data_IF_823315621642
#
_entry.id   IF_823315621642
#
_cell.length_a   1.000
_cell.length_b   1.000
_cell.length_c   1.000
_cell.angle_alpha   90.00
_cell.angle_beta   90.00
_cell.angle_gamma   90.00
#
_symmetry.space_group_name_H-M   'P 1'
#
loop_
_entity.id
_entity.type
_entity.pdbx_description
1 polymer ?
#
# COMPACT_ATOMS: atom_id res chain seq x y z
N UNK A 1 22.03 13.71 -1.42
CA UNK A 1 22.77 12.60 -1.42
C UNK A 1 23.88 12.75 -1.56
N UNK A 2 25.34 12.20 -1.17
CA UNK A 2 26.58 12.36 -1.24
C UNK A 2 26.87 12.12 -2.88
N UNK A 3 27.90 12.80 -2.80
CA UNK A 3 28.31 13.07 -4.27
C UNK A 3 28.21 11.54 -5.07
N UNK A 4 28.31 10.55 -4.92
CA UNK A 4 28.21 8.98 -5.53
C UNK A 4 27.18 8.70 -5.27
N UNK A 5 25.77 8.51 -4.22
CA UNK A 5 24.47 8.21 -4.60
C UNK A 5 23.74 7.95 -5.62
N UNK A 6 23.23 7.12 -5.66
CA UNK A 6 22.06 7.22 -6.74
C UNK A 6 20.44 6.69 -5.86
N UNK A 7 19.48 7.47 -6.64
CA UNK A 7 18.22 7.02 -6.09
C UNK A 7 17.34 7.09 -7.51
N UNK A 8 16.75 5.46 -7.71
CA UNK A 8 15.53 5.43 -8.16
C UNK A 8 14.13 5.16 -7.38
N UNK A 9 13.67 6.20 -8.03
CA UNK A 9 12.09 6.46 -7.80
C UNK A 9 11.39 5.28 -8.42
N UNK A 10 10.30 4.90 -8.04
CA UNK A 10 8.89 3.71 -8.69
C UNK A 10 7.40 4.36 -8.50
N UNK A 11 7.20 5.15 -9.25
CA UNK A 11 5.34 5.57 -8.95
C UNK A 11 4.53 4.61 -10.29
N UNK A 12 3.26 4.19 -9.83
CA UNK A 12 2.27 4.19 -10.91
C UNK A 12 1.91 5.29 -11.29
N UNK A 13 1.70 6.44 -10.51
CA UNK A 13 0.79 7.50 -11.05
C UNK A 13 1.78 8.40 -12.12
N UNK A 14 1.16 8.47 -13.26
CA UNK A 14 1.55 9.38 -14.16
C UNK A 14 1.63 11.01 -13.62
N UNK A 15 1.13 11.95 -12.40
CA UNK A 15 1.11 12.67 -12.23
C UNK A 15 2.43 12.42 -11.33
N UNK A 16 2.82 11.53 -10.60
CA UNK A 16 4.01 11.41 -9.88
C UNK A 16 5.22 11.47 -10.70
N UNK A 17 4.99 11.03 -12.19
CA UNK A 17 6.51 10.45 -12.93
C UNK A 17 6.79 11.97 -13.54
N UNK A 18 5.77 12.93 -14.03
CA UNK A 18 6.38 14.49 -14.27
C UNK A 18 6.79 15.09 -13.52
N UNK A 19 6.45 14.91 -11.60
CA UNK A 19 7.05 15.67 -11.07
C UNK A 19 8.64 15.28 -10.75
N UNK A 20 8.78 13.58 -11.27
CA UNK A 20 10.01 13.01 -11.04
C UNK A 20 10.48 13.70 -11.90
N UNK A 21 10.40 13.62 -13.28
CA UNK A 21 10.92 13.55 -14.41
C UNK A 21 11.68 15.32 -14.51
N UNK A 22 11.09 15.96 -13.69
CA UNK A 22 11.50 17.27 -13.81
C UNK A 22 12.70 17.76 -12.64
N UNK A 23 12.93 16.88 -11.39
CA UNK A 23 13.86 16.53 -10.53
C UNK A 23 15.17 15.70 -11.00
N UNK A 24 14.89 14.69 -12.00
CA UNK A 24 15.90 14.02 -12.51
C UNK A 24 16.60 15.17 -13.55
N UNK A 25 15.77 16.22 -14.35
CA UNK A 25 16.51 17.28 -15.07
C UNK A 25 17.52 18.08 -14.08
N UNK A 26 17.29 18.23 -12.75
CA UNK A 26 18.08 19.22 -11.98
C UNK A 26 18.77 18.11 -10.97
N UNK A 27 18.65 16.97 -11.29
CA UNK A 27 20.13 16.09 -10.70
C UNK A 27 19.99 14.89 -10.84
N UNK A 28 20.87 13.98 -12.13
CA UNK A 28 20.95 12.70 -12.63
C UNK A 28 21.10 11.93 -11.95
N UNK A 29 21.77 12.12 -10.66
CA UNK A 29 21.31 11.03 -9.94
C UNK A 29 20.22 10.59 -9.32
N UNK A 30 19.17 11.37 -9.71
CA UNK A 30 17.72 10.75 -9.81
C UNK A 30 17.35 9.96 -10.50
N UNK A 31 16.63 8.89 -10.68
CA UNK A 31 16.15 8.31 -12.01
C UNK A 31 14.58 7.91 -11.39
N UNK A 32 13.69 7.92 -12.45
CA UNK A 32 12.37 7.20 -12.15
C UNK A 32 11.65 6.52 -13.40
N UNK A 33 11.15 5.22 -12.28
CA UNK A 33 10.68 4.29 -13.61
C UNK A 33 8.82 4.21 -13.46
N UNK A 34 7.83 4.68 -14.61
CA UNK A 34 6.41 4.44 -13.96
C UNK A 34 6.42 2.64 -14.35
N UNK A 35 5.82 2.59 -13.26
CA UNK A 35 5.20 1.47 -12.83
C UNK A 35 5.25 0.57 -11.76
N UNK A 36 4.56 -0.65 -11.05
CA UNK A 36 5.07 -1.13 -10.13
C UNK A 36 5.85 -1.35 -9.25
N UNK A 37 6.22 -1.02 -8.12
CA UNK A 37 7.44 -1.56 -7.36
C UNK A 37 7.49 -2.73 -6.87
N UNK A 38 6.61 -3.79 -7.76
CA UNK A 38 6.99 -5.09 -7.37
C UNK A 38 8.26 -5.37 -8.33
N UNK A 39 8.22 -4.67 -9.41
CA UNK A 39 9.43 -5.08 -10.38
C UNK A 39 10.85 -4.06 -10.35
N UNK A 40 11.28 -3.94 -8.82
CA UNK A 40 12.08 -3.99 -8.36
C UNK A 40 13.80 -4.51 -9.59
N UNK A 41 13.71 -6.02 -9.15
CA UNK A 41 14.88 -6.56 -10.12
C UNK A 41 14.80 -6.28 -11.70
N UNK A 42 13.55 -5.87 -11.94
CA UNK A 42 14.09 -5.30 -13.34
C UNK A 42 14.13 -3.53 -13.73
N UNK A 43 13.94 -2.91 -12.90
CA UNK A 43 14.41 -1.55 -12.74
C UNK A 43 16.04 -1.63 -12.40
N UNK A 44 16.47 -2.30 -11.34
CA UNK A 44 17.69 -2.46 -11.07
C UNK A 44 18.32 -2.94 -12.63
N UNK A 45 18.07 -3.91 -13.23
CA UNK A 45 18.75 -4.41 -14.40
C UNK A 45 19.02 -4.09 -15.38
N UNK A 46 17.87 -3.00 -15.83
CA UNK A 46 17.69 -2.34 -16.43
C UNK A 46 19.05 -0.66 -16.29
N UNK A 47 19.98 -0.76 -15.05
CA UNK A 47 20.68 0.36 -14.58
C UNK A 47 21.86 -0.75 -15.02
N UNK A 48 22.39 -1.85 -15.17
CA UNK A 48 23.31 -2.58 -14.48
C UNK A 48 23.45 -2.56 -13.25
N UNK A 49 22.42 -2.20 -12.33
CA UNK A 49 22.84 -2.63 -10.79
C UNK A 49 22.31 -4.26 -10.59
N UNK A 50 22.64 -4.87 -9.93
CA UNK A 50 22.24 -6.54 -9.19
C UNK A 50 21.19 -6.14 -7.90
N UNK A 51 22.00 -5.06 -7.12
CA UNK A 51 21.15 -5.00 -5.55
C UNK A 51 21.69 -3.49 -5.26
N UNK A 52 20.41 -3.56 -4.51
CA UNK A 52 20.40 -1.90 -3.74
C UNK A 52 21.10 -1.89 -2.28
N UNK A 53 21.72 -0.79 -2.16
CA UNK A 53 22.19 -0.35 -0.49
C UNK A 53 20.90 -0.51 0.38
N UNK A 54 19.54 0.07 -0.29
CA UNK A 54 18.48 -0.11 0.23
C UNK A 54 17.27 0.43 -0.37
N UNK A 55 16.00 -0.06 -0.06
CA UNK A 55 14.81 -0.25 -0.60
C UNK A 55 14.13 0.69 1.13
N UNK A 56 12.99 1.85 0.14
CA UNK A 56 12.12 2.80 1.06
C UNK A 56 10.84 2.25 0.19
N UNK A 57 9.52 1.83 1.07
CA UNK A 57 8.05 2.30 0.53
C UNK A 57 7.20 2.71 1.45
N UNK A 58 6.56 3.62 0.73
CA UNK A 58 5.81 4.58 1.52
C UNK A 58 4.73 4.53 1.39
N UNK A 59 3.50 3.09 1.52
CA UNK A 59 2.29 2.90 1.39
C UNK A 59 1.19 3.87 1.07
N UNK A 60 0.11 3.58 0.59
CA UNK A 60 -0.71 4.40 0.41
C UNK A 60 -1.32 5.32 -0.83
N UNK A 61 -1.63 6.10 -0.60
CA UNK A 61 -2.32 7.21 -1.53
C UNK A 61 -1.50 8.62 -1.07
N UNK A 62 -0.69 9.02 -2.11
CA UNK A 62 -0.39 10.59 -2.20
C UNK A 62 -1.31 11.79 -2.12
N UNK A 63 -0.66 12.81 -1.43
CA UNK A 63 -1.09 13.94 -1.40
C UNK A 63 -2.14 14.26 -2.32
N UNK A 64 -1.81 14.42 -3.46
CA UNK A 64 -2.65 14.61 -4.85
C UNK A 64 -4.01 13.61 -5.43
N UNK A 65 -3.36 12.54 -4.36
CA UNK A 65 -4.57 11.82 -5.03
C UNK A 65 -5.96 11.75 -4.35
N UNK A 66 -5.72 12.29 -2.81
CA UNK A 66 -6.38 12.39 -1.94
C UNK A 66 -7.48 13.74 -2.20
N UNK A 67 -6.59 15.20 -2.45
CA UNK A 67 -6.82 16.19 -2.53
C UNK A 67 -7.45 16.91 -3.51
N UNK A 68 -7.67 16.18 -4.88
CA UNK A 68 -7.95 16.08 -5.96
C UNK A 68 -9.63 15.47 -6.37
N UNK A 69 -10.37 16.03 -6.24
CA UNK A 69 -11.44 15.52 -6.46
C UNK A 69 -11.88 14.58 -7.61
N UNK A 70 -11.06 14.97 -8.61
CA UNK A 70 -11.01 14.56 -10.10
C UNK A 70 -10.47 12.58 -10.13
N UNK A 71 -9.55 12.56 -9.08
CA UNK A 71 -9.05 11.42 -8.84
C UNK A 71 -10.05 10.64 -8.29
N UNK A 72 -11.00 11.17 -7.41
CA UNK A 72 -12.54 9.52 -7.05
C UNK A 72 -11.54 9.06 -5.50
N UNK A 73 -10.76 9.64 -4.94
CA UNK A 73 -9.99 8.61 -4.09
C UNK A 73 -10.96 9.11 -2.43
N UNK A 74 -11.60 10.39 -2.57
CA UNK A 74 -12.11 10.96 -1.33
C UNK A 74 -13.95 11.07 -1.75
N UNK A 75 -14.48 11.48 -0.89
CA UNK A 75 -15.66 11.72 -0.45
C UNK A 75 -16.05 12.83 -0.28
N UNK A 76 -15.02 13.28 0.63
CA UNK A 76 -15.34 14.36 0.78
C UNK A 76 -14.99 15.92 -0.35
N UNK A 77 -14.92 15.62 -1.15
CA UNK A 77 -14.98 16.38 -2.21
C UNK A 77 -15.51 15.32 -3.24
N UNK A 78 -16.90 15.99 -4.22
CA UNK A 78 -17.64 14.72 -4.91
C UNK A 78 -16.87 15.02 -6.27
N UNK A 79 -16.43 13.67 -6.69
CA UNK A 79 -16.17 13.38 -8.06
C UNK A 79 -16.06 12.43 -8.70
N UNK A 80 -15.71 12.10 -10.00
CA UNK A 80 -15.91 10.85 -10.50
C UNK A 80 -15.20 9.74 -9.89
N UNK A 81 -15.94 8.17 -9.75
CA UNK A 81 -15.85 7.43 -9.50
C UNK A 81 -14.66 6.16 -9.80
N UNK A 82 -13.33 7.09 -9.95
CA UNK A 82 -12.14 6.16 -10.43
C UNK A 82 -11.41 5.06 -9.28
N UNK A 83 -10.72 6.03 -8.17
CA UNK A 83 -9.34 5.39 -7.56
C UNK A 83 -8.60 4.83 -7.69
N UNK A 84 -8.22 5.36 -9.36
CA UNK A 84 -6.75 4.52 -9.47
C UNK A 84 -6.05 5.37 -9.65
N UNK A 85 -4.78 4.79 -8.72
CA UNK A 85 -3.55 4.94 -9.06
C UNK A 85 -2.54 5.38 -10.24
N UNK A 86 -2.68 4.08 -10.89
CA UNK A 86 -2.34 4.31 -12.57
C UNK A 86 -3.79 4.98 -13.34
N UNK A 87 -4.01 6.01 -14.25
CA UNK A 87 -5.06 6.25 -15.27
C UNK A 87 -4.77 5.51 -16.55
N UNK A 88 -3.47 5.20 -16.47
CA UNK A 88 -3.01 4.63 -17.80
C UNK A 88 -3.58 3.06 -18.06
N UNK A 89 -3.74 2.59 -16.88
CA UNK A 89 -4.61 1.07 -17.10
C UNK A 89 -5.29 0.63 -16.24
N UNK A 90 -6.11 -0.85 -16.57
CA UNK A 90 -7.21 -1.18 -15.14
C UNK A 90 -8.33 -0.93 -15.03
N UNK A 91 -9.26 -1.31 -14.35
CA UNK A 91 -10.46 -0.81 -14.48
C UNK A 91 -11.09 0.03 -13.16
N UNK A 92 -11.71 1.12 -13.88
CA UNK A 92 -11.77 2.43 -12.66
C UNK A 92 -13.00 1.46 -11.66
N UNK A 93 -13.16 2.01 -10.25
CA UNK A 93 -13.93 2.02 -9.15
C UNK A 93 -15.36 2.01 -9.40
N UNK A 94 -16.09 3.01 -10.52
CA UNK A 94 -16.96 2.86 -11.18
C UNK A 94 -17.16 1.36 -11.35
N UNK A 95 -16.52 1.28 -12.82
CA UNK A 95 -16.69 0.18 -13.84
C UNK A 95 -16.68 -1.08 -13.40
N UNK A 96 -15.76 -1.54 -11.90
CA UNK A 96 -15.88 -2.41 -11.19
C UNK A 96 -16.94 -2.69 -10.27
N UNK A 97 -17.61 -1.74 -9.49
CA UNK A 97 -19.07 -1.64 -8.95
C UNK A 97 -19.91 -2.09 -10.10
N UNK A 98 -19.87 -1.69 -11.38
CA UNK A 98 -20.95 -1.90 -12.45
C UNK A 98 -21.31 -3.49 -12.44
N UNK A 99 -19.65 -4.05 -12.52
CA UNK A 99 -20.18 -6.00 -12.82
C UNK A 99 -19.67 -6.43 -11.79
N UNK A 100 -19.24 -6.24 -10.35
CA UNK A 100 -18.58 -7.30 -9.40
C UNK A 100 -20.09 -7.99 -8.92
N UNK A 101 -19.92 -9.40 -8.99
CA UNK A 101 -21.14 -10.05 -7.95
C UNK A 101 -21.04 -9.77 -6.49
N UNK A 102 -22.55 -9.79 -5.67
CA UNK A 102 -22.04 -8.91 -4.48
C UNK A 102 -21.77 -10.13 -3.28
N UNK A 103 -21.34 -11.28 -3.77
CA UNK A 103 -20.84 -11.64 -2.74
C UNK A 103 -18.85 -11.57 -2.96
N UNK A 104 -18.72 -11.21 -4.41
CA UNK A 104 -17.23 -10.90 -4.51
C UNK A 104 -17.12 -9.37 -3.70
N UNK A 105 -18.44 -8.32 -3.65
CA UNK A 105 -18.18 -7.21 -2.96
C UNK A 105 -18.07 -7.47 -1.31
N UNK A 106 -19.06 -8.44 -1.13
CA UNK A 106 -18.88 -8.45 0.38
C UNK A 106 -17.90 -9.26 1.37
N UNK A 107 -16.61 -9.90 -0.08
CA UNK A 107 -15.61 -10.35 0.67
C UNK A 107 -14.60 -9.10 0.51
N UNK A 108 -14.49 -7.85 -0.21
CA UNK A 108 -13.94 -7.19 -0.46
C UNK A 108 -14.00 -6.10 0.55
N UNK A 109 -15.42 -5.54 1.00
CA UNK A 109 -15.35 -5.05 2.21
C UNK A 109 -14.90 -5.56 3.12
N UNK A 110 -15.42 -6.82 3.86
CA UNK A 110 -15.15 -7.41 4.81
C UNK A 110 -13.35 -7.56 4.99
N UNK A 111 -12.72 -8.58 3.51
CA UNK A 111 -10.99 -8.68 4.04
C UNK A 111 -10.49 -7.56 4.07
N UNK A 112 -10.83 -6.57 2.78
CA UNK A 112 -9.91 -5.04 3.00
C UNK A 112 -10.50 -3.85 3.71
N UNK A 113 -11.81 -3.73 4.01
CA UNK A 113 -12.79 -2.80 4.78
C UNK A 113 -12.30 -3.22 6.28
N UNK A 114 -11.70 -4.62 6.52
CA UNK A 114 -12.84 -4.94 7.71
C UNK A 114 -14.20 -4.40 8.56
N UNK A 115 -14.99 -4.04 7.55
CA UNK A 115 -16.77 -3.64 7.37
C UNK A 115 -17.16 -5.06 8.59
N UNK A 116 -18.07 -4.54 9.15
CA UNK A 116 -18.97 -5.60 9.98
C UNK A 116 -20.08 -5.43 9.06
N UNK A 117 -20.67 -4.55 8.73
CA UNK A 117 -21.83 -4.65 7.76
C UNK A 117 -21.80 -5.05 6.25
N UNK A 118 -20.61 -5.19 6.15
CA UNK A 118 -20.19 -5.77 4.88
C UNK A 118 -21.39 -6.77 4.00
N UNK A 119 -22.24 -7.60 4.14
CA UNK A 119 -23.27 -8.39 3.83
C UNK A 119 -24.23 -6.94 3.28
N UNK A 120 -24.35 -6.00 4.01
CA UNK A 120 -25.60 -5.15 4.33
C UNK A 120 -25.34 -3.82 3.02
N UNK A 121 -23.95 -3.33 3.10
CA UNK A 121 -23.63 -2.31 2.16
C UNK A 121 -23.53 -2.76 0.74
N UNK A 122 -22.93 -4.06 0.80
CA UNK A 122 -22.83 -4.77 -0.38
C UNK A 122 -24.04 -5.06 -1.15
N UNK A 123 -25.12 -5.63 -0.65
CA UNK A 123 -26.98 -4.94 -0.94
C UNK A 123 -26.75 -4.34 -1.34
N UNK A 124 -27.16 -3.25 -0.21
CA UNK A 124 -27.33 -1.96 -0.73
C UNK A 124 -26.70 -1.29 -2.15
N UNK A 125 -25.53 -1.36 -2.18
CA UNK A 125 -24.79 -1.05 -3.09
C UNK A 125 -25.34 -1.75 -4.77
N UNK A 126 -25.60 -2.83 -4.55
CA UNK A 126 -26.33 -3.83 -5.73
C UNK A 126 -27.52 -3.34 -6.27
N UNK A 127 -28.10 -2.76 -4.90
CA UNK A 127 -29.55 -2.65 -5.04
C UNK A 127 -29.56 -1.17 -5.78
N UNK A 128 -28.81 -0.36 -5.17
CA UNK A 128 -28.66 1.31 -6.18
C UNK A 128 -28.20 1.10 -7.28
N UNK A 129 -26.92 0.31 -7.36
CA UNK A 129 -26.57 0.02 -9.14
C UNK A 129 -27.93 -0.24 -10.28
N UNK A 130 -28.46 -1.20 -9.47
CA UNK A 130 -29.78 -1.66 -10.58
C UNK A 130 -31.11 -0.79 -10.81
N UNK A 131 -30.73 0.40 -9.90
CA UNK A 131 -31.69 1.38 -10.22
C UNK A 131 -31.13 2.93 -11.05
N UNK A 132 -29.76 3.26 -10.70
CA UNK A 132 -29.03 3.84 -11.46
C UNK A 132 -27.71 3.82 -11.45
N UNK A 133 -26.55 4.10 -11.97
CA UNK A 133 -25.33 4.05 -12.19
C UNK A 133 -24.66 5.26 -10.75
N UNK A 134 -23.44 4.35 -10.13
CA UNK A 134 -22.71 4.76 -9.38
C UNK A 134 -21.59 5.70 -9.43
N UNK A 135 -21.61 6.75 -10.13
CA UNK A 135 -20.90 7.33 -10.94
C UNK A 135 -19.68 8.22 -10.06
N UNK A 136 -20.27 8.84 -8.69
CA UNK A 136 -19.64 9.86 -8.47
C UNK A 136 -18.92 9.61 -6.54
N UNK A 137 -18.22 9.72 -5.86
CA UNK A 137 -17.77 9.73 -4.92
C UNK A 137 -18.79 9.58 -3.55
N UNK A 138 -19.34 10.70 -3.55
CA UNK A 138 -20.42 11.56 -2.88
C UNK A 138 -21.60 10.59 -2.73
N UNK A 139 -22.04 9.92 -4.05
CA UNK A 139 -23.32 8.52 -4.15
C UNK A 139 -22.87 7.51 -3.65
N UNK A 140 -21.38 6.60 -3.71
CA UNK A 140 -21.55 5.71 -2.87
C UNK A 140 -20.95 5.97 -1.71
N UNK A 141 -20.90 7.10 -0.99
CA UNK A 141 -20.72 7.67 -0.28
C UNK A 141 -21.76 7.65 0.62
N UNK A 142 -22.86 8.21 -0.10
CA UNK A 142 -24.32 8.13 0.59
C UNK A 142 -25.05 6.70 1.04
N UNK A 143 -24.70 5.71 -0.22
CA UNK A 143 -25.43 4.71 0.03
C UNK A 143 -24.78 3.82 1.52
N UNK A 144 -23.44 3.47 1.19
CA UNK A 144 -22.72 3.34 2.08
C UNK A 144 -23.10 3.72 3.57
N UNK A 145 -23.07 5.15 3.81
CA UNK A 145 -23.90 5.61 4.90
C UNK A 145 -25.15 5.60 5.25
N UNK A 146 -26.46 5.37 4.43
CA UNK A 146 -27.83 5.05 5.17
C UNK A 146 -27.57 3.09 4.95
N UNK A 147 -26.65 2.51 4.46
CA UNK A 147 -26.78 0.69 4.46
C UNK A 147 -26.01 0.73 5.97
N UNK A 148 -25.40 1.62 6.68
CA UNK A 148 -24.71 1.29 7.86
C UNK A 148 -25.69 2.07 9.01
N UNK A 149 -25.58 0.90 9.93
CA UNK A 149 -26.62 1.12 10.83
C UNK A 149 -26.17 1.99 11.91
N UNK A 150 -24.80 1.83 12.14
CA UNK A 150 -23.74 2.21 13.56
C UNK A 150 -22.78 2.73 13.12
N UNK A 151 -22.63 4.41 13.22
CA UNK A 151 -21.53 5.02 12.86
C UNK A 151 -20.69 5.08 13.87
N UNK A 152 -18.77 5.41 13.91
CA UNK A 152 -18.18 5.39 14.50
C UNK A 152 -18.00 6.72 15.06
N UNK A 153 -18.56 7.73 15.87
CA UNK A 153 -18.07 8.74 16.53
C UNK A 153 -16.71 9.87 16.09
N UNK A 154 -15.75 8.59 15.37
CA UNK A 154 -14.61 9.67 14.96
C UNK A 154 -14.51 9.18 13.32
N UNK A 155 -15.33 8.30 12.88
CA UNK A 155 -14.73 7.80 11.24
C UNK A 155 -16.22 7.92 10.64
N UNK A 156 -16.63 8.76 9.54
CA UNK A 156 -17.01 8.15 8.42
C UNK A 156 -17.68 6.89 8.12
N UNK A 157 -18.76 6.38 8.15
CA UNK A 157 -18.95 4.66 7.73
C UNK A 157 -18.58 4.67 6.47
N UNK A 158 -18.52 5.22 5.55
CA UNK A 158 -17.95 5.00 3.83
C UNK A 158 -16.32 4.57 4.16
N UNK A 159 -16.12 5.48 5.12
CA UNK A 159 -14.24 5.27 4.85
C UNK A 159 -13.88 3.69 4.70
N UNK A 160 -14.08 2.86 5.61
CA UNK A 160 -13.80 1.51 5.17
C UNK A 160 -14.31 0.83 3.87
N UNK A 161 -15.08 1.20 3.68
CA UNK A 161 -15.69 0.87 2.08
C UNK A 161 -15.15 1.37 0.90
N UNK A 162 -14.43 3.00 0.86
CA UNK A 162 -13.75 3.49 0.23
C UNK A 162 -12.18 2.71 0.18
N UNK A 163 -11.82 2.33 1.41
CA UNK A 163 -10.07 2.14 1.66
C UNK A 163 -10.31 0.64 0.62
N UNK A 164 -11.65 -0.09 1.57
CA UNK A 164 -11.60 -1.51 0.43
C UNK A 164 -11.39 -1.78 -0.96
N UNK A 165 -11.98 -0.71 -1.60
CA UNK A 165 -12.26 -0.84 -2.84
C UNK A 165 -10.88 -0.25 -3.94
N UNK A 166 -10.65 0.64 -2.64
CA UNK A 166 -9.14 0.90 -3.06
C UNK A 166 -8.38 0.15 -3.64
N UNK A 167 -8.21 -0.74 -2.02
CA UNK A 167 -6.85 -1.72 -2.57
C UNK A 167 -7.38 -2.94 -3.28
N UNK A 168 -8.82 -3.09 -3.44
CA UNK A 168 -8.99 -4.23 -4.80
C UNK A 168 -8.58 -3.49 -6.01
N UNK A 169 -9.07 -1.77 -6.15
CA UNK A 169 -8.83 -1.80 -7.59
C UNK A 169 -7.22 -1.59 -7.98
N UNK A 170 -6.81 -1.28 -7.06
CA UNK A 170 -4.86 -1.12 -7.11
C UNK A 170 -4.14 -2.29 -6.61
N UNK A 171 -4.49 -3.36 -6.52
CA UNK A 171 -3.91 -4.78 -6.29
C UNK A 171 -2.96 -4.56 -4.99
N UNK A 172 -3.44 -3.07 -4.06
CA UNK A 172 -2.50 -2.89 -3.37
C UNK A 172 -1.63 -4.12 -2.55
N UNK A 173 -2.76 -4.75 -1.35
CA UNK A 173 -2.15 -6.11 -0.71
C UNK A 173 -1.50 -7.48 -1.30
N UNK A 174 -1.80 -7.85 -2.55
CA UNK A 174 -1.12 -8.34 -3.47
C UNK A 174 0.16 -7.99 -3.90
N UNK A 175 0.10 -6.67 -4.62
CA UNK A 175 1.43 -6.04 -4.58
C UNK A 175 2.44 -6.09 -3.16
N UNK A 176 1.77 -5.71 -2.57
CA UNK A 176 2.74 -5.88 -1.18
C UNK A 176 3.64 -7.23 -1.09
N UNK A 177 2.44 -7.87 -1.29
CA UNK A 177 3.03 -9.17 -0.98
C UNK A 177 4.29 -9.56 -1.30
N UNK A 178 3.94 -9.80 -3.15
CA UNK A 178 4.99 -9.96 -3.64
C UNK A 178 6.27 -8.81 -3.73
N UNK A 179 6.50 -7.72 -3.22
CA UNK A 179 7.27 -6.75 -2.93
C UNK A 179 7.80 -7.27 -2.09
N UNK A 180 7.62 -7.72 -1.16
CA UNK A 180 8.34 -8.12 0.46
C UNK A 180 9.40 -8.98 0.07
N UNK A 181 8.83 -9.73 -1.05
CA UNK A 181 9.69 -10.99 -0.98
C UNK A 181 10.96 -10.22 -2.50
N UNK A 182 10.76 -9.59 -3.41
CA UNK A 182 11.45 -9.36 -4.34
C UNK A 182 12.28 -8.13 -3.49
N UNK A 183 12.04 -7.20 -2.76
CA UNK A 183 12.93 -6.11 -1.95
C UNK A 183 13.70 -7.02 -1.01
N UNK A 184 13.53 -8.03 -0.67
CA UNK A 184 14.92 -8.31 0.43
C UNK A 184 15.54 -9.15 -0.34
N UNK A 185 15.10 -9.77 -1.75
CA UNK A 185 16.10 -10.47 -2.68
C UNK A 185 17.04 -9.51 -3.15
N UNK A 186 16.08 -8.57 -3.42
CA UNK A 186 17.27 -7.38 -3.82
C UNK A 186 18.41 -6.19 -3.19
N UNK A 187 18.58 -6.63 -2.10
CA UNK A 187 19.55 -5.75 -1.05
C UNK A 187 20.63 -6.58 -1.08
N UNK A 188 21.76 -5.45 -0.99
CA UNK A 188 23.06 -5.88 -0.53
C UNK A 188 23.38 -6.43 0.70
N UNK A 189 23.90 -6.99 1.27
CA UNK A 189 24.18 -7.64 2.87
C UNK A 189 24.79 -6.22 3.39
N UNK A 190 24.05 -5.78 4.56
CA UNK A 190 24.28 -5.07 5.30
C UNK A 190 22.83 -3.79 4.60
N UNK A 191 22.13 -4.24 3.71
CA UNK A 191 21.23 -3.34 2.89
C UNK A 191 20.02 -3.12 3.77
N UNK A 192 19.15 -2.09 3.54
CA UNK A 192 18.07 -2.04 4.64
C UNK A 192 16.53 -1.61 3.69
N UNK A 193 15.70 -2.93 4.30
CA UNK A 193 14.36 -2.32 3.76
C UNK A 193 13.61 -1.60 4.95
N UNK A 194 13.12 -0.41 4.80
CA UNK A 194 11.81 -0.01 5.57
C UNK A 194 10.90 0.62 4.11
N UNK A 195 9.77 -0.29 5.71
CA UNK A 195 8.22 0.00 4.67
C UNK A 195 7.57 1.03 5.72
N UNK A 196 6.68 1.88 5.37
CA UNK A 196 5.61 2.69 6.25
C UNK A 196 4.47 2.34 5.35
N UNK A 197 3.66 2.29 6.79
CA UNK A 197 2.25 1.45 6.39
C UNK A 197 0.99 2.75 7.03
N UNK A 198 -0.14 2.49 6.12
CA UNK A 198 -1.08 3.57 7.12
C UNK A 198 -2.23 2.88 7.77
N UNK A 199 -2.14 1.60 7.44
CA UNK A 199 -3.41 0.84 8.08
C UNK A 199 -3.12 -0.67 8.36
N UNK A 200 -3.79 -0.95 8.80
CA UNK A 200 -3.95 -2.67 9.61
C UNK A 200 -3.36 -3.83 9.07
N UNK A 201 -3.96 -3.58 7.87
CA UNK A 201 -3.49 -4.73 7.02
C UNK A 201 -2.22 -4.98 6.27
N UNK A 202 -1.73 -3.42 6.38
CA UNK A 202 -0.29 -3.68 5.56
C UNK A 202 0.39 -4.12 6.15
N UNK A 203 0.39 -3.01 7.76
CA UNK A 203 1.77 -3.63 8.75
C UNK A 203 1.50 -4.76 9.22
N UNK A 204 0.21 -5.56 9.33
CA UNK A 204 0.56 -7.24 9.47
C UNK A 204 0.96 -7.84 8.54
N UNK A 205 0.59 -7.51 7.72
CA UNK A 205 1.40 -8.11 6.02
C UNK A 205 3.27 -7.79 6.68
N UNK A 206 3.59 -6.74 6.49
CA UNK A 206 5.29 -6.06 6.47
C UNK A 206 5.24 -6.70 8.01
N UNK A 207 4.58 -6.75 9.15
CA UNK A 207 5.01 -7.27 10.25
C UNK A 207 5.27 -9.08 10.24
N UNK A 208 4.68 -9.57 10.18
CA UNK A 208 4.38 -10.91 9.62
C UNK A 208 5.50 -11.61 8.44
N UNK A 209 5.87 -10.86 7.13
CA UNK A 209 6.77 -10.98 6.61
C UNK A 209 8.04 -10.66 7.42
N UNK A 210 8.22 -9.18 7.70
CA UNK A 210 9.34 -9.50 8.30
C UNK A 210 9.94 -10.06 9.72
N UNK A 211 9.07 -10.44 10.18
CA UNK A 211 9.31 -11.40 11.53
C UNK A 211 9.50 -12.77 11.19
N UNK A 212 9.31 -13.66 9.98
CA UNK A 212 9.32 -14.53 9.58
C UNK A 212 11.17 -15.02 8.84
N UNK A 213 11.23 -13.25 8.01
CA UNK A 213 12.39 -13.67 7.57
C UNK A 213 13.54 -13.72 8.73
N UNK A 214 13.26 -12.47 9.83
CA UNK A 214 14.37 -12.62 10.77
C UNK A 214 14.46 -13.57 11.85
N UNK A 215 13.43 -14.40 11.53
CA UNK A 215 13.16 -15.68 12.80
C UNK A 215 14.44 -16.83 12.17
N UNK A 216 14.57 -16.97 11.11
CA UNK A 216 15.62 -17.75 10.29
C UNK A 216 14.58 -19.03 9.78
N UNK A 217 15.86 -20.01 9.34
CA UNK A 217 15.29 -21.57 9.31
C UNK A 217 14.79 -21.58 10.69
N UNK A 218 13.99 -22.55 10.45
CA UNK A 218 12.80 -23.15 11.34
C UNK A 218 13.66 -25.03 11.65
N UNK A 219 14.15 -25.36 12.52
CA UNK A 219 14.31 -27.03 12.31
C UNK A 219 13.18 -27.77 12.60
N UNK A 220 12.72 -28.58 12.38
CA UNK A 220 11.98 -29.61 11.81
C UNK A 220 11.51 -29.84 13.23
N UNK A 221 10.17 -30.28 13.25
CA UNK A 221 9.36 -30.23 15.04
C UNK A 221 10.11 -31.72 15.98
N UNK A 222 10.42 -31.33 16.78
CA UNK A 222 11.20 -32.02 17.78
C UNK A 222 12.75 -32.52 17.77
N UNK A 223 13.36 -31.38 16.98
CA UNK A 223 14.94 -31.41 16.92
C UNK A 223 15.08 -30.22 17.86
N UNK A 224 15.99 -30.36 18.31
CA UNK A 224 16.70 -29.27 19.45
C UNK A 224 18.16 -29.00 18.57
N UNK A 225 17.88 -27.71 18.41
CA UNK A 225 18.49 -26.37 17.76
C UNK A 225 18.81 -25.56 18.66
N UNK A 226 20.25 -25.42 18.91
CA UNK A 226 20.59 -24.25 19.78
C UNK A 226 20.46 -22.62 19.28
N UNK A 227 19.75 -21.59 19.60
CA UNK A 227 19.83 -20.20 19.23
C UNK A 227 21.01 -19.71 18.06
N UNK A 228 22.22 -20.43 18.68
CA UNK A 228 23.53 -20.09 18.14
C UNK A 228 23.42 -20.76 16.68
N UNK A 229 23.04 -22.18 16.76
CA UNK A 229 22.76 -22.72 15.25
C UNK A 229 22.06 -22.03 14.25
N UNK A 230 20.86 -21.62 14.11
CA UNK A 230 19.70 -20.89 13.77
C UNK A 230 20.62 -19.84 12.84
N UNK A 231 20.72 -20.25 11.08
CA UNK A 231 21.44 -18.67 10.35
C UNK A 231 20.02 -18.34 9.70
N UNK A 232 20.56 -16.75 10.14
CA UNK A 232 19.40 -15.51 10.11
C UNK A 232 20.48 -14.63 9.16
N UNK A 233 19.88 -14.67 8.11
CA UNK A 233 19.75 -13.54 6.95
C UNK A 233 19.17 -12.37 6.94
N UNK A 234 18.74 -12.11 8.20
CA UNK A 234 17.68 -10.83 8.12
C UNK A 234 17.57 -10.72 9.87
N UNK A 235 17.78 -9.21 10.05
CA UNK A 235 17.39 -8.74 11.21
C UNK A 235 16.76 -7.84 11.45
N UNK A 236 15.71 -7.50 12.35
CA UNK A 236 14.45 -6.67 13.05
C UNK A 236 15.44 -5.69 13.60
N UNK A 237 15.21 -4.44 13.15
CA UNK A 237 16.05 -3.59 13.50
C UNK A 237 15.80 -2.35 14.98
N UNK A 238 14.21 -2.40 14.48
CA UNK A 238 13.26 -1.74 15.55
C UNK A 238 11.92 -2.28 15.71
N UNK A 239 11.71 -2.02 16.79
CA UNK A 239 9.89 -2.26 16.68
C UNK A 239 9.16 -1.76 16.31
N UNK A 240 7.88 -1.33 15.59
CA UNK A 240 7.08 -0.44 15.13
C UNK A 240 7.17 1.07 15.28
N UNK A 241 7.63 1.84 14.88
CA UNK A 241 8.61 3.52 15.12
C UNK A 241 6.66 3.82 14.57
N UNK A 242 6.41 4.48 15.41
CA UNK A 242 4.95 5.53 15.15
C UNK A 242 5.58 6.96 15.30
N UNK A 243 4.86 7.69 14.33
CA UNK A 243 4.98 9.51 14.81
C UNK A 243 4.81 9.92 15.79
N UNK A 244 5.40 10.98 16.18
CA UNK A 244 4.96 11.95 17.47
C UNK A 244 3.99 12.44 17.57
N UNK A 245 3.50 13.11 19.05
CA UNK A 245 2.13 13.87 18.78
C UNK A 245 2.16 15.20 17.88
N UNK A 246 3.40 15.53 17.84
CA UNK A 246 4.17 17.02 17.46
C UNK A 246 3.95 16.67 15.54
N UNK A 247 4.69 15.85 15.20
CA UNK A 247 4.61 14.84 14.02
C UNK A 247 3.12 15.28 13.41
N UNK A 248 2.14 14.18 14.20
CA UNK A 248 0.76 14.12 13.68
C UNK A 248 -0.27 15.67 13.94
N UNK A 249 0.38 16.60 14.76
CA UNK A 249 -0.14 17.78 14.97
C UNK A 249 0.39 18.79 13.60
N UNK A 250 1.07 18.28 13.32
CA UNK A 250 1.81 19.23 11.77
C UNK A 250 1.45 18.70 10.30
N UNK A 251 1.29 16.75 10.41
CA UNK A 251 0.69 16.03 9.61
C UNK A 251 -0.40 15.52 9.60
N UNK A 252 -1.50 15.66 9.67
CA UNK A 252 -2.54 14.74 10.49
C UNK A 252 -2.68 13.17 9.55
N UNK A 253 -2.21 13.49 8.19
CA UNK A 253 -1.87 12.10 7.45
C UNK A 253 -0.93 11.20 8.20
N UNK A 254 0.22 12.03 8.77
CA UNK A 254 1.17 10.15 9.36
C UNK A 254 0.71 9.80 10.65
N UNK A 255 -0.72 10.20 11.63
CA UNK A 255 -1.37 9.39 12.42
C UNK A 255 -1.06 8.13 12.35
N UNK A 256 -1.63 7.36 11.29
CA UNK A 256 -1.60 5.74 11.07
C UNK A 256 -0.53 5.41 10.40
N UNK A 257 0.71 6.03 10.44
CA UNK A 257 1.99 6.00 10.00
C UNK A 257 2.04 4.59 11.08
N UNK A 258 3.42 3.26 10.20
CA UNK A 258 3.47 2.82 11.46
C UNK A 258 5.04 2.39 10.31
N UNK A 259 6.36 2.44 10.55
CA UNK A 259 7.25 2.44 9.99
C UNK A 259 8.32 0.79 10.67
N UNK A 260 8.85 -0.19 9.83
CA UNK A 260 9.27 -1.07 10.24
C UNK A 260 10.87 -1.03 9.12
N UNK A 261 11.53 -1.50 10.50
CA UNK A 261 13.00 -1.55 9.45
C UNK A 261 13.52 -3.06 9.70
N UNK A 262 14.21 -3.41 8.46
CA UNK A 262 14.68 -5.12 8.27
C UNK A 262 16.51 -4.83 7.76
N UNK A 263 17.04 -5.22 8.42
CA UNK A 263 18.62 -5.15 7.59
C UNK A 263 18.59 -6.63 6.85
N UNK A 264 19.50 -6.73 6.06
CA UNK A 264 20.36 -8.06 5.28
C UNK A 264 21.59 -8.12 6.04
N UNK A 265 21.69 -9.42 6.72
CA UNK A 265 22.81 -9.86 7.36
C UNK A 265 23.95 -10.70 6.72
N UNK A 266 23.21 -11.81 5.77
CA UNK A 266 24.13 -12.57 5.20
C UNK A 266 23.40 -12.59 3.57
N UNK A 267 23.78 -13.74 2.65
CA UNK A 267 23.54 -14.03 1.89
C UNK A 267 22.93 -15.66 1.94
N UNK A 268 23.97 -16.01 3.01
CA UNK A 268 23.32 -17.11 2.88
C UNK A 268 23.15 -17.11 4.82
#
# INVERSE_FOLDING_TARGET
>A
MSESGRLVGVDKDLAAIEVANKLHDEDARFEIEHGSFVDIPLYLAKRGDELADGVLVDLGVSSPQLDEADRGFSFMNDGPLDMRMDTSAGVSAQQWLAEVEEQGLVRVLRDYGEERFAKRIAAAIVEARSKQVIDTTLKLANIVSEANPAWEKHKHPATRAFQAIRIEINKELADLELFLECAVSALKVGGRLVVISFHSLEDRMVKRAMKKLAKGDEPPPGVPVLESDITRRFKLMSKAIKPSKEEIEQNPRSRSAVMRVLEKLSDE
#
